data_IF_750863986173
#
_entry.id   IF_750863986173
#
_cell.length_a   1.000
_cell.length_b   1.000
_cell.length_c   1.000
_cell.angle_alpha   90.00
_cell.angle_beta   90.00
_cell.angle_gamma   90.00
#
_symmetry.space_group_name_H-M   'P 1'
#
loop_
_entity.id
_entity.type
_entity.pdbx_description
1 polymer ?
#
# COMPACT_ATOMS: atom_id res chain seq x y z
N UNK A 1 -4.32 -28.81 24.35
CA UNK A 1 -4.69 -27.33 24.27
C UNK A 1 -4.94 -26.91 22.86
N UNK A 2 -6.24 -26.70 22.38
CA UNK A 2 -6.61 -26.40 21.00
C UNK A 2 -7.06 -24.99 21.27
N UNK A 3 -5.38 -24.28 20.44
CA UNK A 3 -5.64 -22.93 20.61
C UNK A 3 -6.81 -22.21 19.22
N UNK A 4 -7.83 -21.54 19.42
CA UNK A 4 -9.08 -21.21 18.75
C UNK A 4 -8.03 -20.21 17.65
N UNK A 5 -9.07 -20.46 16.57
CA UNK A 5 -8.33 -19.73 14.92
C UNK A 5 -8.19 -17.98 15.20
N UNK A 6 -6.64 -18.23 15.19
CA UNK A 6 -6.25 -16.47 14.58
C UNK A 6 -6.34 -16.51 13.71
N UNK A 7 -7.04 -15.62 12.98
CA UNK A 7 -7.17 -14.75 11.80
C UNK A 7 -5.72 -14.49 11.50
N UNK A 8 -5.14 -15.18 9.64
CA UNK A 8 -3.92 -15.44 9.36
C UNK A 8 -3.81 -13.94 8.54
N UNK A 9 -4.16 -12.94 9.50
CA UNK A 9 -3.85 -11.47 8.64
C UNK A 9 -2.89 -10.92 8.82
N UNK A 10 -1.92 -10.30 7.77
CA UNK A 10 -0.84 -9.78 7.85
C UNK A 10 -0.64 -8.95 9.41
N UNK A 11 -0.36 -8.40 10.44
CA UNK A 11 -0.39 -7.05 11.03
C UNK A 11 -0.14 -6.13 10.60
N UNK A 12 0.56 -5.91 9.41
CA UNK A 12 0.94 -4.53 9.08
C UNK A 12 -0.32 -4.47 7.56
N UNK A 13 -0.82 -5.29 7.38
CA UNK A 13 -2.24 -4.93 6.14
C UNK A 13 -2.92 -3.94 5.56
N UNK A 14 -2.71 -3.37 5.06
CA UNK A 14 -3.62 -2.34 4.89
C UNK A 14 -4.85 -2.26 4.02
N UNK A 15 -5.34 -3.02 3.14
CA UNK A 15 -6.68 -3.53 1.85
C UNK A 15 -6.26 -4.29 1.64
N UNK A 16 -7.46 -4.86 1.15
CA UNK A 16 -7.24 -6.84 0.56
C UNK A 16 -6.74 -6.00 -1.24
N UNK A 17 -6.09 -7.36 -1.13
CA UNK A 17 -5.13 -7.20 -2.72
C UNK A 17 -6.09 -7.33 -3.37
N UNK A 18 -6.24 -6.05 -5.00
CA UNK A 18 -7.02 -6.60 -6.07
C UNK A 18 -6.72 -7.26 -7.24
N UNK A 19 -5.37 -7.41 -7.05
CA UNK A 19 -4.99 -9.04 -8.24
C UNK A 19 -5.83 -10.05 -8.21
N UNK A 20 -5.35 -10.34 -6.52
CA UNK A 20 -5.32 -11.89 -6.34
C UNK A 20 -6.29 -12.69 -5.74
N UNK A 21 -6.82 -10.94 -4.38
CA UNK A 21 -8.27 -11.49 -3.84
C UNK A 21 -7.76 -12.01 -2.41
N UNK A 22 -6.63 -12.76 -2.43
CA UNK A 22 -6.31 -13.41 -1.02
C UNK A 22 -5.37 -12.96 0.09
N UNK A 23 -4.50 -12.11 -0.59
CA UNK A 23 -3.56 -10.96 0.19
C UNK A 23 -3.94 -10.01 0.43
N UNK A 24 -3.23 -8.94 1.43
CA UNK A 24 -3.29 -7.66 1.71
C UNK A 24 -2.16 -6.60 0.84
N UNK A 25 -2.78 -5.71 0.72
CA UNK A 25 -1.50 -4.86 0.33
C UNK A 25 -0.84 -4.22 1.64
N UNK A 26 0.80 -4.05 1.75
CA UNK A 26 1.06 -3.80 2.70
C UNK A 26 2.84 -2.96 2.15
N UNK A 27 2.88 -2.11 3.24
CA UNK A 27 4.00 -1.03 3.10
C UNK A 27 5.58 -2.31 2.97
N UNK A 28 6.41 -2.20 2.28
CA UNK A 28 7.49 -3.13 2.18
C UNK A 28 8.61 -2.32 1.95
N UNK A 29 9.80 -2.06 2.90
CA UNK A 29 11.24 -1.14 2.34
C UNK A 29 12.08 -2.46 1.74
N UNK A 30 12.25 -2.31 0.31
CA UNK A 30 13.42 -3.66 -0.23
C UNK A 30 14.75 -3.82 0.91
N UNK A 31 15.69 -4.50 1.21
CA UNK A 31 16.65 -4.83 2.03
C UNK A 31 17.71 -4.03 0.97
N UNK A 32 17.38 -4.88 -0.55
CA UNK A 32 18.50 -4.34 -1.70
C UNK A 32 18.50 -3.10 -1.79
N UNK A 33 17.73 -2.28 -2.49
CA UNK A 33 17.60 -0.66 -2.78
C UNK A 33 17.25 -0.32 -1.59
N UNK A 34 16.75 -0.45 -0.28
CA UNK A 34 16.10 0.56 0.63
C UNK A 34 15.31 1.30 0.16
N UNK A 35 14.39 1.09 -0.58
CA UNK A 35 13.26 2.08 -1.32
C UNK A 35 12.13 0.97 -0.71
N UNK A 36 11.30 2.44 -0.75
CA UNK A 36 9.51 1.23 -0.23
C UNK A 36 8.96 1.51 -1.01
N UNK A 37 8.09 0.47 -0.96
CA UNK A 37 6.78 -0.15 -2.15
C UNK A 37 5.88 -0.88 -1.10
N UNK A 38 4.54 -0.21 -1.81
CA UNK A 38 3.51 -1.81 -1.60
C UNK A 38 3.45 -2.64 -2.19
N UNK A 39 3.50 -3.99 -1.75
CA UNK A 39 3.77 -5.16 -2.17
C UNK A 39 2.33 -5.72 -1.16
N UNK A 40 1.86 -7.04 -1.94
CA UNK A 40 0.77 -8.07 -1.92
C UNK A 40 1.93 -8.82 -0.91
N UNK A 41 0.95 -9.03 0.05
CA UNK A 41 1.89 -10.36 1.54
C UNK A 41 1.36 -11.65 0.58
N UNK A 42 0.71 -11.79 -0.44
CA UNK A 42 0.34 -13.37 -0.86
C UNK A 42 1.82 -13.36 -2.35
N UNK A 43 3.01 -12.40 -2.16
CA UNK A 43 3.96 -12.11 -2.83
C UNK A 43 4.36 -13.62 -3.63
N UNK A 44 4.45 -14.27 -2.68
CA UNK A 44 5.66 -15.78 -2.68
C UNK A 44 4.56 -16.76 -3.43
N UNK A 45 3.30 -16.57 -3.41
CA UNK A 45 2.53 -17.51 -3.91
C UNK A 45 2.25 -17.02 -5.41
N UNK A 46 2.99 -16.25 -5.99
CA UNK A 46 2.73 -15.50 -7.36
C UNK A 46 2.13 -14.26 -7.65
N UNK A 47 1.88 -13.29 -6.86
CA UNK A 47 0.90 -12.54 -6.81
C UNK A 47 1.99 -11.37 -7.34
N UNK A 48 1.81 -10.53 -8.49
CA UNK A 48 2.52 -9.63 -8.58
C UNK A 48 2.37 -8.16 -8.24
N UNK A 49 1.27 -7.58 -7.66
CA UNK A 49 0.30 -6.68 -7.10
C UNK A 49 1.43 -5.86 -6.66
N UNK A 50 2.46 -4.65 -6.93
CA UNK A 50 3.47 -3.89 -6.56
C UNK A 50 3.60 -2.23 -6.87
N UNK A 51 3.93 -1.39 -6.63
CA UNK A 51 3.84 0.29 -6.55
C UNK A 51 4.39 0.50 -5.89
N UNK A 52 5.60 1.58 -6.15
CA UNK A 52 6.71 1.85 -5.69
C UNK A 52 5.98 3.07 -4.82
N UNK A 53 6.46 3.69 -3.80
CA UNK A 53 5.87 4.72 -2.89
C UNK A 53 6.83 6.37 -3.18
N UNK A 54 6.10 7.09 -2.87
CA UNK A 54 7.49 8.41 -2.65
C UNK A 54 8.19 8.15 -1.47
N UNK A 55 9.62 8.21 -2.28
CA UNK A 55 10.93 7.70 -1.59
C UNK A 55 11.37 8.86 -0.43
N UNK A 56 11.27 10.21 -0.95
CA UNK A 56 11.86 11.26 -0.31
C UNK A 56 10.81 11.81 1.20
N UNK A 57 9.13 11.40 0.60
CA UNK A 57 8.36 11.73 1.61
C UNK A 57 8.34 11.06 2.76
N UNK A 58 7.79 11.77 3.88
CA UNK A 58 7.11 11.56 5.24
C UNK A 58 5.98 10.62 5.06
N UNK A 59 5.85 9.74 4.80
CA UNK A 59 4.28 8.92 4.38
C UNK A 59 3.78 8.09 5.60
N UNK A 60 2.41 8.02 5.34
CA UNK A 60 1.71 7.01 6.27
C UNK A 60 0.85 6.54 5.21
N UNK A 61 0.34 5.14 5.31
CA UNK A 61 -0.44 4.30 4.37
C UNK A 61 -1.32 4.18 5.37
N UNK A 62 -2.70 4.40 4.81
CA UNK A 62 -3.77 4.17 5.78
C UNK A 62 -4.49 3.17 4.93
N UNK A 63 -5.64 2.19 5.74
CA UNK A 63 -6.25 1.43 5.57
C UNK A 63 -7.87 1.62 4.42
N UNK A 64 -7.66 2.78 4.02
CA UNK A 64 -8.71 3.60 3.13
C UNK A 64 -8.08 3.12 1.75
N UNK A 65 -9.49 2.21 1.20
CA UNK A 65 -8.79 2.24 -0.18
C UNK A 65 -9.44 3.22 -1.21
N UNK A 66 -8.86 3.18 -2.00
CA UNK A 66 -9.18 3.76 -3.56
C UNK A 66 -10.77 3.14 -4.19
N UNK A 67 -11.32 4.45 -4.21
CA UNK A 67 -12.49 4.00 -4.91
C UNK A 67 -12.68 3.56 -6.34
N UNK A 68 -11.43 3.90 -6.78
CA UNK A 68 -10.94 3.47 -8.37
C UNK A 68 -10.22 2.05 -8.37
N UNK A 69 -9.06 2.10 -8.33
CA UNK A 69 -8.23 0.60 -8.19
C UNK A 69 -8.57 0.34 -6.88
N UNK A 70 -8.97 0.28 -5.49
CA UNK A 70 -8.76 -0.32 -4.62
C UNK A 70 -7.48 -0.87 -3.88
N UNK A 71 -6.70 0.14 -4.35
CA UNK A 71 -5.15 0.40 -3.77
C UNK A 71 -5.34 1.49 -2.60
N UNK A 72 -4.63 1.20 -1.40
CA UNK A 72 -4.75 1.82 -0.63
C UNK A 72 -4.32 3.62 -0.23
N UNK A 73 -5.05 4.58 0.27
CA UNK A 73 -4.34 5.94 0.24
C UNK A 73 -3.20 5.99 0.89
N UNK A 74 -2.48 7.16 0.51
CA UNK A 74 -1.20 7.53 1.38
C UNK A 74 -1.63 9.27 1.78
N UNK A 75 -1.17 8.86 2.60
CA UNK A 75 -1.04 10.37 3.40
C UNK A 75 0.38 10.87 3.33
N UNK A 76 0.82 11.92 2.63
CA UNK A 76 2.18 12.60 2.91
C UNK A 76 3.03 13.98 3.15
N UNK A 77 3.95 14.18 3.27
CA UNK A 77 4.44 15.45 3.30
C UNK A 77 6.10 15.62 2.92
N UNK A 78 6.62 16.55 1.86
CA UNK A 78 7.69 16.45 1.64
C UNK A 78 8.76 17.04 2.97
N UNK A 79 8.01 18.27 3.40
CA UNK A 79 8.63 19.19 4.39
C UNK A 79 7.40 19.30 5.81
N UNK A 80 8.18 19.79 6.89
CA UNK A 80 7.43 20.12 7.75
C UNK A 80 6.51 21.01 8.06
N UNK A 81 6.67 21.98 6.80
CA UNK A 81 5.74 23.37 6.37
C UNK A 81 4.98 23.19 5.78
N UNK A 82 5.34 21.79 4.61
CA UNK A 82 4.40 21.47 4.01
C UNK A 82 2.81 20.74 4.72
N UNK A 83 1.61 21.43 4.49
CA UNK A 83 0.74 20.35 4.67
C UNK A 83 0.59 18.93 4.37
N UNK A 84 -0.25 17.99 4.76
CA UNK A 84 -0.34 16.30 4.58
C UNK A 84 -1.51 16.68 3.07
N UNK A 85 -0.77 16.13 2.56
CA UNK A 85 -1.58 15.99 1.11
C UNK A 85 -2.05 14.52 0.82
N UNK A 86 -3.39 14.32 0.67
CA UNK A 86 -3.55 12.91 0.44
C UNK A 86 -3.75 12.00 -1.20
N UNK A 87 -3.25 10.71 -1.43
CA UNK A 87 -3.12 10.35 -3.35
C UNK A 87 -2.95 8.91 -2.81
N UNK A 88 -3.81 8.23 -3.71
CA UNK A 88 -3.39 7.09 -4.19
C UNK A 88 -2.49 6.71 -3.88
N UNK A 89 -1.81 5.36 -3.86
CA UNK A 89 -0.64 4.91 -3.49
C UNK A 89 -0.20 4.14 -4.77
N UNK A 90 -1.12 3.56 -5.82
CA UNK A 90 -0.79 3.16 -7.24
C UNK A 90 -0.58 4.13 -8.14
N UNK A 91 0.66 3.96 -8.79
CA UNK A 91 0.69 4.81 -9.55
C UNK A 91 0.46 5.11 -10.84
N UNK A 92 -0.14 3.71 -11.26
CA UNK A 92 -1.43 3.45 -12.75
C UNK A 92 -2.64 4.05 -12.20
N UNK A 93 -2.87 4.38 -11.56
CA UNK A 93 -4.17 5.16 -10.89
C UNK A 93 -4.74 6.05 -11.74
N UNK A 94 -5.98 6.04 -12.22
CA UNK A 94 -6.36 7.72 -13.09
C UNK A 94 -6.71 8.82 -12.23
N UNK A 95 -7.03 8.30 -10.63
CA UNK A 95 -7.32 9.41 -9.38
C UNK A 95 -6.31 9.91 -9.38
N UNK A 96 -5.19 9.77 -10.32
CA UNK A 96 -3.86 10.47 -9.73
C UNK A 96 -3.79 11.41 -11.06
N UNK A 97 -4.31 11.33 -12.12
CA UNK A 97 -4.37 11.99 -13.27
C UNK A 97 -5.13 13.30 -12.62
N UNK A 98 -4.55 14.59 -12.96
CA UNK A 98 -4.40 15.74 -12.96
C UNK A 98 -5.98 15.78 -13.98
N UNK A 99 -7.44 16.19 -13.26
CA UNK A 99 -8.39 16.58 -14.59
C UNK A 99 -8.21 17.84 -15.08
N UNK A 100 -7.33 18.27 -16.09
CA UNK A 100 -7.62 18.89 -16.87
C UNK A 100 -8.67 20.13 -17.04
#
# INVERSE_FOLDING_TARGET
>A
MYIILGTNSPKNGLVECPECRLGQLMVIRSNKTKKRFLGCSNYYNGCKASSPLLQKAKLRATKIPCKICSWPIVIFRYSRKQKWSRQCSNIKCESRVPKS
#
